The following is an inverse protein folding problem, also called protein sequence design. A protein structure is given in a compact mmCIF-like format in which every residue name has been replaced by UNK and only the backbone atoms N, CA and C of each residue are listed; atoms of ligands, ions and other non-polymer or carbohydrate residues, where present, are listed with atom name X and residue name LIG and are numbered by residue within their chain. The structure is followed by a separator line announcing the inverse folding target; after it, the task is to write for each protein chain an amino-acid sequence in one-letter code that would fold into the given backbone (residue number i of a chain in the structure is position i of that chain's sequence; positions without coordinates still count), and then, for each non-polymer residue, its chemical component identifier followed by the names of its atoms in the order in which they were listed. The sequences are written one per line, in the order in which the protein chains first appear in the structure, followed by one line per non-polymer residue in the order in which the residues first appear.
data_IF_097611008985
#
_entry.id   IF_097611008985
#
_cell.length_a   1.000
_cell.length_b   1.000
_cell.length_c   1.000
_cell.angle_alpha   90.00
_cell.angle_beta   90.00
_cell.angle_gamma   90.00
#
_symmetry.space_group_name_H-M   'P 1'
#
loop_
_entity.id
_entity.type
_entity.pdbx_description
1 polymer ?
#
# COMPACT_ATOMS: atom_id res chain seq x y z
N UNK A 1 3.06 -20.38 -10.60
CA UNK A 1 3.99 -19.43 -9.81
C UNK A 1 5.14 -19.42 -10.85
N UNK A 2 4.99 -18.07 -11.73
CA UNK A 2 6.39 -17.54 -12.37
C UNK A 2 5.82 -16.08 -13.32
N UNK A 3 4.47 -15.55 -12.88
CA UNK A 3 4.02 -14.50 -13.37
C UNK A 3 5.10 -13.30 -13.30
N UNK A 4 5.52 -12.39 -14.47
CA UNK A 4 6.12 -11.32 -14.46
C UNK A 4 5.16 -10.49 -12.98
N UNK A 5 3.93 -10.45 -13.13
CA UNK A 5 3.23 -9.87 -12.35
C UNK A 5 3.62 -9.85 -11.08
N UNK A 6 3.82 -11.20 -10.07
CA UNK A 6 4.00 -11.55 -8.78
C UNK A 6 5.28 -11.04 -8.06
N UNK A 7 6.14 -11.29 -9.19
CA UNK A 7 7.91 -10.65 -8.96
C UNK A 7 7.62 -9.29 -8.95
N UNK A 8 6.84 -8.24 -9.56
CA UNK A 8 6.39 -6.81 -9.59
C UNK A 8 6.01 -6.77 -8.41
N UNK A 9 4.72 -7.24 -8.18
CA UNK A 9 3.99 -7.32 -7.13
C UNK A 9 4.95 -7.49 -5.54
N UNK A 10 5.10 -8.64 -5.53
CA UNK A 10 6.47 -9.16 -4.22
C UNK A 10 7.64 -7.65 -4.05
N UNK A 11 8.20 -7.69 -5.35
CA UNK A 11 9.16 -6.08 -5.07
C UNK A 11 8.48 -5.07 -4.55
N UNK A 12 7.39 -5.16 -5.17
CA UNK A 12 6.44 -3.59 -4.51
C UNK A 12 6.16 -3.68 -3.26
N UNK A 13 5.68 -4.32 -3.15
CA UNK A 13 5.11 -4.77 -1.63
C UNK A 13 6.18 -4.26 -0.96
N UNK A 14 7.79 -5.00 -1.14
CA UNK A 14 8.69 -4.81 -0.28
C UNK A 14 9.15 -2.95 0.01
N UNK A 15 9.26 -2.61 -1.43
CA UNK A 15 9.65 -1.34 -1.45
C UNK A 15 8.34 -0.56 -0.83
N UNK A 16 7.30 -0.48 -1.06
CA UNK A 16 6.09 0.06 -0.46
C UNK A 16 6.01 -0.09 1.76
N UNK A 17 6.29 -1.19 2.01
CA UNK A 17 6.43 -1.54 3.19
C UNK A 17 8.02 -0.86 3.84
N UNK A 18 9.14 -0.73 3.37
CA UNK A 18 9.78 0.04 3.41
C UNK A 18 10.09 1.68 3.27
N UNK A 19 9.21 2.30 2.64
CA UNK A 19 8.86 3.57 2.34
C UNK A 19 7.78 3.88 3.85
N UNK A 20 7.50 3.19 4.45
CA UNK A 20 6.32 3.49 5.38
C UNK A 20 7.05 3.04 6.54
N UNK A 21 7.71 2.70 6.57
CA UNK A 21 8.68 1.66 7.54
C UNK A 21 9.75 3.17 8.29
N UNK A 22 10.55 3.53 7.27
CA UNK A 22 11.26 4.64 7.21
C UNK A 22 10.77 6.04 7.46
N UNK A 23 9.38 6.26 7.09
CA UNK A 23 8.78 7.28 7.77
C UNK A 23 9.53 8.69 7.44
N UNK A 24 10.07 8.65 6.05
CA UNK A 24 11.17 9.29 5.55
C UNK A 24 10.41 10.92 5.41
N UNK A 25 8.82 11.16 6.25
CA UNK A 25 8.57 12.30 5.96
C UNK A 25 7.10 12.31 4.96
N UNK A 26 6.61 13.20 5.15
CA UNK A 26 4.82 13.08 5.47
C UNK A 26 4.27 13.18 3.53
N UNK A 27 5.16 13.28 2.53
CA UNK A 27 4.86 13.07 1.44
C UNK A 27 5.30 11.52 0.84
N UNK A 28 6.81 11.18 1.62
CA UNK A 28 6.86 9.32 1.00
C UNK A 28 5.94 8.39 1.50
N UNK A 29 5.49 8.49 2.90
CA UNK A 29 4.69 7.91 3.60
C UNK A 29 3.41 7.49 2.87
N UNK A 30 3.05 8.32 2.23
CA UNK A 30 1.69 8.70 1.61
C UNK A 30 1.80 7.65 0.06
N UNK A 31 3.22 8.45 -0.33
CA UNK A 31 3.75 7.42 -1.90
C UNK A 31 3.88 6.29 -1.41
N UNK A 32 4.31 5.71 -0.34
CA UNK A 32 4.24 4.25 0.26
C UNK A 32 2.83 3.27 0.29
N UNK A 33 2.13 4.12 0.85
CA UNK A 33 0.55 3.33 1.04
C UNK A 33 -0.25 3.55 -0.73
N UNK A 34 -0.20 4.50 -1.11
CA UNK A 34 -0.22 4.84 -2.66
C UNK A 34 0.05 3.55 -3.29
N UNK A 35 1.60 3.10 -3.38
CA UNK A 35 2.37 2.07 -3.99
C UNK A 35 1.65 0.38 -3.60
N UNK A 36 1.50 0.75 -2.11
CA UNK A 36 0.74 -0.03 -1.67
C UNK A 36 -0.34 -1.02 -1.76
N UNK A 37 -1.36 -0.18 -2.14
CA UNK A 37 -2.77 -0.14 -2.51
C UNK A 37 -2.64 -0.76 -4.05
N UNK A 38 -1.40 -0.34 -4.92
CA UNK A 38 -1.48 -0.79 -6.97
C UNK A 38 -0.84 -2.16 -6.59
N UNK A 39 -0.50 -2.43 -5.41
CA UNK A 39 0.79 -3.85 -5.38
C UNK A 39 -0.37 -5.14 -4.72
N UNK A 40 -1.37 -4.46 -3.60
CA UNK A 40 -2.28 -5.20 -3.23
C UNK A 40 -3.50 -5.16 -4.10
N UNK A 41 -3.65 -4.43 -4.84
CA UNK A 41 -4.57 -4.85 -6.24
C UNK A 41 -3.95 -5.87 -7.35
N UNK A 42 -2.69 -5.98 -7.56
CA UNK A 42 -2.08 -6.87 -8.51
C UNK A 42 -2.49 -8.42 -7.42
N UNK A 43 -2.21 -8.53 -6.33
CA UNK A 43 -2.26 -9.87 -5.79
C UNK A 43 -3.72 -10.44 -5.51
N UNK A 44 -4.58 -9.32 -5.14
CA UNK A 44 -5.73 -9.46 -5.75
C UNK A 44 -6.35 -10.63 -7.09
N UNK A 45 -5.87 -9.79 -8.09
CA UNK A 45 -6.10 -10.14 -9.22
C UNK A 45 -5.13 -11.07 -9.48
N UNK A 46 -3.43 -11.58 -9.17
CA UNK A 46 -3.12 -12.61 -9.13
C UNK A 46 -3.75 -14.10 -8.14
N UNK A 47 -4.25 -13.60 -7.47
CA UNK A 47 -5.03 -14.52 -6.47
C UNK A 47 -6.27 -15.04 -6.99
N UNK A 48 -6.88 -14.32 -7.34
CA UNK A 48 -8.19 -14.83 -8.12
C UNK A 48 -7.68 -15.64 -9.31
N UNK A 49 -7.28 -15.63 -10.11
CA UNK A 49 -6.89 -16.46 -11.31
C UNK A 49 -5.76 -17.13 -11.12
N UNK A 50 -5.52 -17.52 -9.99
CA UNK A 50 -4.58 -18.73 -9.83
C UNK A 50 -5.71 -19.54 -8.94
N UNK A 51 -6.34 -19.18 -8.71
CA UNK A 51 -7.41 -19.78 -7.22
C UNK A 51 -7.34 -19.38 -6.06
N UNK A 52 -6.64 -18.99 -6.07
CA UNK A 52 -5.53 -18.49 -4.30
C UNK A 52 -6.51 -17.47 -4.07
N UNK A 53 -8.12 -17.89 -3.30
CA UNK A 53 -8.65 -17.36 -2.74
C UNK A 53 -8.09 -16.26 -0.97
N UNK A 54 -7.56 -17.20 -0.60
CA UNK A 54 -7.31 -17.06 0.71
C UNK A 54 -6.11 -15.85 0.54
N UNK A 55 -5.22 -16.02 -0.40
CA UNK A 55 -4.53 -14.93 -1.28
C UNK A 55 -4.57 -13.49 -1.24
N UNK A 56 -6.22 -13.68 -2.00
CA UNK A 56 -7.18 -12.25 -3.06
C UNK A 56 -7.33 -11.56 -1.84
N UNK A 57 -8.63 -12.60 -0.90
CA UNK A 57 -8.96 -12.01 0.51
C UNK A 57 -8.32 -10.87 1.44
N UNK A 58 -7.36 -11.25 1.69
CA UNK A 58 -6.21 -11.06 2.75
C UNK A 58 -5.47 -9.60 1.80
N UNK A 59 -5.25 -9.90 0.18
CA UNK A 59 -4.60 -8.71 0.15
C UNK A 59 -6.12 -7.68 -0.20
N UNK A 60 -7.36 -8.21 -0.58
CA UNK A 60 -8.27 -6.99 -0.59
C UNK A 60 -8.98 -6.43 0.66
N UNK A 61 -8.43 -6.86 2.00
CA UNK A 61 -8.29 -6.21 3.40
C UNK A 61 -6.88 -5.06 3.46
N UNK A 62 -5.93 -5.70 2.96
CA UNK A 62 -5.05 -4.96 2.97
C UNK A 62 -5.33 -3.74 1.95
N UNK A 63 -5.82 -3.63 0.66
CA UNK A 63 -6.02 -2.87 -0.42
C UNK A 63 -7.05 -1.64 0.94
N UNK A 64 -7.81 -2.40 1.09
CA UNK A 64 -8.49 -1.17 1.89
C UNK A 64 -7.94 -0.61 3.07
N UNK A 65 -7.28 -1.12 4.26
CA UNK A 65 -6.67 -0.63 5.42
C UNK A 65 -5.68 0.46 4.88
N UNK A 66 -4.74 -0.23 3.58
CA UNK A 66 -4.01 1.12 3.17
C UNK A 66 -4.69 2.41 2.28
N UNK A 67 -6.02 2.03 1.93
CA UNK A 67 -6.68 3.12 1.10
C UNK A 67 -7.15 3.93 2.59
N UNK A 68 -7.73 3.34 3.54
CA UNK A 68 -8.17 4.05 4.42
C UNK A 68 -6.68 4.79 5.32
N UNK A 69 -5.87 4.90 5.34
CA UNK A 69 -4.44 4.95 5.70
C UNK A 69 -3.59 6.46 4.88
N UNK A 70 -4.12 6.53 3.63
CA UNK A 70 -4.24 7.22 2.51
C UNK A 70 -5.24 8.78 3.25
N UNK A 71 -6.59 8.06 3.34
CA UNK A 71 -7.32 8.60 3.46
C UNK A 71 -7.25 9.95 4.92
N UNK A 72 -6.75 9.07 5.57
CA UNK A 72 -6.61 9.36 7.75
C UNK A 72 -5.27 10.54 7.35
N UNK A 73 -4.33 10.25 6.09
CA UNK A 73 -3.12 10.84 6.00
C UNK A 73 -3.20 12.37 5.43
N UNK A 74 -3.95 11.90 4.33
CA UNK A 74 -4.76 13.39 3.83
C UNK A 74 -5.31 14.34 4.36
N UNK A 75 -6.68 14.08 5.29
CA UNK A 75 -7.61 14.35 5.72
C UNK A 75 -7.45 14.54 6.97
N UNK A 76 -6.54 14.32 7.82
CA UNK A 76 -6.30 14.61 9.40
C UNK A 76 -5.76 16.08 9.28
N UNK A 77 -6.19 16.97 9.58
CA UNK A 77 -5.92 18.28 9.69
C UNK A 77 -5.48 18.78 10.90
N UNK A 78 -4.54 17.88 11.61
CA UNK A 78 -3.95 18.02 12.65
C UNK A 78 -2.44 18.50 12.95
N UNK A 79 -1.70 18.68 11.39
CA UNK A 79 -0.48 19.35 11.31
C UNK A 79 -0.61 20.51 10.33
N UNK A 80 -1.58 21.86 10.65
CA UNK A 80 -1.53 22.72 10.18
C UNK A 80 -0.73 23.59 11.44
N UNK A 81 -0.03 23.11 12.21
CA UNK A 81 0.09 23.76 13.68
C UNK A 81 1.92 23.59 13.64
N UNK A 82 2.41 23.56 12.52
CA UNK A 82 3.73 23.55 12.77
C UNK A 82 4.97 24.40 11.40
N UNK A 83 3.60 25.42 10.99
CA UNK A 83 4.68 26.37 10.49
C UNK A 83 4.73 28.23 10.75
N UNK A 84 3.99 28.48 12.17
CA UNK A 84 4.23 29.19 12.88
C UNK A 84 4.85 29.75 14.18
N UNK A 85 5.93 28.99 13.89
CA UNK A 85 6.72 29.16 15.45
C UNK A 85 8.43 29.69 14.79
#
# INVERSE_FOLDING_TARGET
MNGILEWVASGGTVVAASLIAFDLGRRATAAGFVLFCFVSALWVYSGLTQGAYPLAAMNAVLFLVNAWGIWQYWFHPKNREQKDG
#
